data_IF_473468271409
#
_entry.id   IF_473468271409
#
_cell.length_a   1.000
_cell.length_b   1.000
_cell.length_c   1.000
_cell.angle_alpha   90.00
_cell.angle_beta   90.00
_cell.angle_gamma   90.00
#
_symmetry.space_group_name_H-M   'P 1'
#
loop_
_entity.id
_entity.type
_entity.pdbx_description
1 polymer ?
#
# COMPACT_ATOMS: atom_id res chain seq x y z
N UNK A 1 29.86 27.84 12.35
CA UNK A 1 31.00 26.59 12.00
C UNK A 1 29.94 25.60 11.48
N UNK A 2 29.97 25.89 9.74
CA UNK A 2 28.99 24.96 8.77
C UNK A 2 28.64 23.70 9.09
N UNK A 3 27.10 22.96 8.94
CA UNK A 3 26.82 22.27 8.98
C UNK A 3 27.14 21.21 7.50
N UNK A 4 26.37 20.01 7.76
CA UNK A 4 26.16 18.81 6.85
C UNK A 4 25.03 19.71 5.37
N UNK A 5 25.62 19.63 4.41
CA UNK A 5 24.09 20.06 3.27
C UNK A 5 23.35 19.35 3.39
N UNK A 6 22.17 19.63 2.69
CA UNK A 6 21.28 18.17 2.23
C UNK A 6 21.50 18.90 0.64
N UNK A 7 21.70 17.37 0.09
CA UNK A 7 21.80 17.29 -1.53
C UNK A 7 20.41 18.02 -1.87
N UNK A 8 19.95 19.30 -2.05
CA UNK A 8 18.29 19.47 -3.22
C UNK A 8 19.00 18.91 -4.64
N UNK A 9 17.97 18.24 -5.12
CA UNK A 9 17.74 17.74 -6.22
C UNK A 9 17.45 18.94 -7.25
N UNK A 10 17.86 20.06 -7.26
CA UNK A 10 17.16 21.37 -7.75
C UNK A 10 18.19 21.38 -9.17
N UNK A 11 19.39 20.99 -9.23
CA UNK A 11 20.58 21.59 -10.29
C UNK A 11 21.47 20.35 -10.58
N UNK A 12 21.16 20.20 -11.89
CA UNK A 12 21.79 18.99 -11.99
C UNK A 12 22.21 20.15 -13.97
N UNK A 13 23.42 20.62 -13.91
CA UNK A 13 24.02 21.06 -15.01
C UNK A 13 24.20 19.92 -15.64
N UNK A 14 23.85 20.12 -17.15
CA UNK A 14 23.84 19.01 -18.27
C UNK A 14 25.48 18.54 -18.96
N UNK A 15 26.62 19.48 -18.33
CA UNK A 15 28.01 19.15 -18.35
C UNK A 15 28.33 18.25 -17.30
N UNK A 16 27.74 18.14 -15.98
CA UNK A 16 28.47 17.00 -15.07
C UNK A 16 28.33 15.68 -15.52
N UNK A 17 26.84 15.05 -15.69
CA UNK A 17 26.96 13.87 -16.78
C UNK A 17 28.12 13.55 -17.77
N UNK A 18 28.74 14.12 -18.13
CA UNK A 18 29.98 13.66 -18.89
C UNK A 18 31.15 13.11 -17.94
N UNK A 19 31.03 14.03 -17.60
CA UNK A 19 32.71 13.69 -16.66
C UNK A 19 32.49 12.42 -15.51
N UNK A 20 31.32 12.35 -15.38
CA UNK A 20 30.74 10.82 -14.18
C UNK A 20 31.19 9.57 -14.96
N UNK A 21 30.92 9.23 -16.47
CA UNK A 21 30.95 8.24 -17.22
C UNK A 21 32.57 7.71 -17.24
N UNK A 22 33.37 8.68 -17.04
CA UNK A 22 34.99 8.30 -17.54
C UNK A 22 35.78 7.74 -16.17
N UNK A 23 35.22 8.31 -14.94
CA UNK A 23 36.00 8.17 -13.68
C UNK A 23 35.69 6.55 -12.60
N UNK A 24 34.37 5.85 -13.26
CA UNK A 24 34.29 4.75 -12.98
C UNK A 24 35.33 3.34 -13.08
N UNK A 25 36.78 3.41 -13.39
CA UNK A 25 37.70 2.54 -13.55
C UNK A 25 38.39 2.23 -12.16
N UNK A 26 38.00 1.80 -10.77
CA UNK A 26 39.05 1.49 -10.05
C UNK A 26 38.59 1.20 -8.76
N UNK A 27 38.85 -0.59 -8.62
CA UNK A 27 38.85 -0.68 -6.99
C UNK A 27 37.20 -1.02 -6.40
N UNK A 28 37.66 -2.90 -6.08
CA UNK A 28 36.46 -3.13 -5.04
C UNK A 28 37.07 -3.04 -3.61
N UNK A 29 35.66 -2.77 -2.95
CA UNK A 29 35.89 -3.11 -1.35
C UNK A 29 34.21 -3.04 -1.29
N UNK A 30 33.70 -4.60 -0.97
CA UNK A 30 32.62 -4.85 -0.84
C UNK A 30 31.45 -4.00 0.34
N UNK A 31 30.25 -3.54 -0.45
CA UNK A 31 29.31 -2.82 0.58
C UNK A 31 28.77 -3.78 1.23
N UNK A 32 28.53 -3.86 2.45
CA UNK A 32 27.75 -4.13 3.45
C UNK A 32 26.10 -4.30 3.00
N UNK A 33 25.65 -5.63 2.87
CA UNK A 33 23.98 -5.91 2.66
C UNK A 33 23.03 -4.80 3.43
N UNK A 34 21.93 -4.08 2.19
CA UNK A 34 21.36 -2.91 2.76
C UNK A 34 20.31 -4.33 3.61
N UNK A 35 19.93 -2.96 4.63
CA UNK A 35 18.74 -4.06 5.65
C UNK A 35 17.87 -4.60 4.76
N UNK A 36 17.59 -3.96 4.03
CA UNK A 36 15.80 -4.07 2.56
C UNK A 36 15.87 -5.24 2.11
N UNK A 37 17.42 -6.21 2.01
CA UNK A 37 17.59 -7.07 1.46
C UNK A 37 17.11 -8.63 2.51
N UNK A 38 17.20 -8.42 3.47
CA UNK A 38 17.35 -9.83 4.66
C UNK A 38 15.84 -10.52 4.92
N UNK A 39 15.08 -8.55 4.77
CA UNK A 39 13.69 -9.47 4.52
C UNK A 39 13.12 -10.68 2.94
N UNK A 40 13.61 -9.99 2.21
CA UNK A 40 13.74 -10.76 0.64
C UNK A 40 14.27 -12.04 0.63
N UNK A 41 15.35 -12.48 1.99
CA UNK A 41 15.74 -13.45 1.90
C UNK A 41 15.31 -14.05 3.13
N UNK A 42 15.41 -14.07 4.09
CA UNK A 42 14.25 -14.51 5.25
C UNK A 42 12.89 -15.38 4.95
N UNK A 43 12.14 -14.80 3.62
CA UNK A 43 11.34 -15.11 2.71
C UNK A 43 11.23 -16.38 2.09
N UNK A 44 12.63 -16.46 1.55
CA UNK A 44 13.19 -17.83 0.91
C UNK A 44 13.62 -18.88 1.88
N UNK A 45 13.69 -18.84 2.93
CA UNK A 45 14.23 -19.93 3.99
C UNK A 45 13.60 -20.27 4.87
N UNK A 46 12.07 -19.61 5.20
CA UNK A 46 11.15 -20.57 5.69
C UNK A 46 10.34 -21.14 5.08
N UNK A 47 10.25 -21.86 3.83
CA UNK A 47 9.16 -22.39 3.38
C UNK A 47 9.79 -23.56 2.33
N UNK A 48 9.80 -24.90 3.30
CA UNK A 48 10.38 -25.97 2.80
C UNK A 48 9.47 -25.94 2.26
N UNK A 49 9.03 -25.83 0.62
CA UNK A 49 8.13 -26.32 -0.09
C UNK A 49 8.07 -25.81 -1.39
N UNK A 50 8.04 -24.84 -1.52
CA UNK A 50 7.68 -23.74 -2.84
C UNK A 50 9.34 -23.39 -3.59
N UNK A 51 9.39 -23.98 -4.73
CA UNK A 51 10.38 -23.73 -5.37
C UNK A 51 9.92 -22.25 -6.14
N UNK A 52 10.90 -21.19 -5.46
CA UNK A 52 10.72 -20.11 -5.95
C UNK A 52 10.24 -18.99 -6.89
N UNK A 53 8.45 -18.93 -7.18
CA UNK A 53 8.25 -18.08 -7.82
C UNK A 53 9.16 -17.36 -9.45
N UNK A 54 10.37 -17.11 -9.32
CA UNK A 54 11.32 -17.15 -10.00
C UNK A 54 11.47 -17.70 -10.87
N UNK A 55 11.49 -18.84 -11.08
CA UNK A 55 11.80 -20.17 -11.77
C UNK A 55 11.24 -20.10 -12.59
N UNK A 56 9.56 -20.25 -12.46
CA UNK A 56 8.59 -20.57 -13.07
C UNK A 56 8.11 -19.58 -14.15
N UNK A 57 8.08 -18.71 -14.34
CA UNK A 57 8.01 -16.99 -14.81
C UNK A 57 9.10 -17.08 -16.13
N UNK A 58 10.45 -16.84 -15.52
CA UNK A 58 11.49 -16.99 -16.25
C UNK A 58 11.94 -18.25 -16.82
N UNK A 59 11.47 -19.04 -16.16
CA UNK A 59 11.74 -20.66 -16.72
C UNK A 59 10.80 -20.90 -18.51
N UNK A 60 9.54 -19.94 -18.39
CA UNK A 60 8.34 -20.05 -19.07
C UNK A 60 9.15 -19.62 -20.19
N UNK A 61 9.19 -17.91 -19.90
CA UNK A 61 9.51 -16.81 -21.04
C UNK A 61 10.40 -17.18 -21.83
N UNK A 62 12.01 -18.02 -21.46
CA UNK A 62 12.99 -18.48 -22.21
C UNK A 62 12.80 -19.64 -22.95
N UNK A 63 11.73 -20.33 -22.65
CA UNK A 63 11.44 -21.60 -24.01
C UNK A 63 10.78 -20.66 -25.09
N UNK A 64 10.19 -19.27 -25.13
CA UNK A 64 9.77 -19.24 -26.20
C UNK A 64 10.49 -17.87 -26.91
N UNK A 65 11.11 -17.37 -26.20
CA UNK A 65 12.83 -16.39 -27.16
C UNK A 65 14.10 -17.36 -26.32
N UNK A 66 14.74 -17.79 -26.85
CA UNK A 66 15.70 -18.92 -26.26
C UNK A 66 17.03 -17.44 -26.43
N UNK A 67 17.03 -16.16 -27.42
CA UNK A 67 18.27 -15.37 -27.29
C UNK A 67 17.75 -14.36 -26.22
N UNK A 68 16.69 -14.42 -25.42
CA UNK A 68 16.69 -13.50 -24.65
C UNK A 68 17.56 -13.39 -23.42
N UNK A 69 18.40 -12.61 -23.06
CA UNK A 69 19.31 -12.77 -21.73
C UNK A 69 18.81 -11.26 -20.79
N UNK A 70 17.73 -11.96 -19.69
CA UNK A 70 17.47 -11.10 -18.74
C UNK A 70 18.52 -10.23 -18.26
N UNK A 71 17.87 -9.10 -17.86
CA UNK A 71 18.86 -7.87 -17.42
C UNK A 71 19.35 -8.50 -16.07
N UNK A 72 20.42 -8.40 -15.67
CA UNK A 72 20.91 -9.21 -14.02
C UNK A 72 20.85 -7.71 -13.13
N UNK A 73 20.51 -8.22 -11.63
CA UNK A 73 20.06 -7.62 -10.95
C UNK A 73 20.20 -6.28 -10.91
N UNK A 74 21.03 -5.87 -10.46
CA UNK A 74 21.95 -4.33 -10.69
C UNK A 74 21.59 -3.74 -12.19
N UNK A 75 21.70 -4.05 -13.45
CA UNK A 75 21.19 -3.50 -14.15
C UNK A 75 19.76 -3.23 -14.15
N UNK A 76 18.79 -4.41 -13.63
CA UNK A 76 17.46 -3.83 -13.37
C UNK A 76 16.95 -2.46 -12.53
N UNK A 77 17.91 -3.08 -11.24
CA UNK A 77 17.54 -2.00 -10.07
C UNK A 77 17.63 -0.34 -10.16
N UNK A 78 19.60 -0.65 -10.52
CA UNK A 78 19.53 0.96 -10.76
C UNK A 78 19.85 1.75 -11.79
N UNK A 79 19.57 1.05 -12.84
CA UNK A 79 19.68 1.91 -14.35
C UNK A 79 18.17 1.77 -14.65
N UNK A 80 17.49 0.21 -15.34
CA UNK A 80 16.54 1.07 -16.14
C UNK A 80 14.87 1.10 -15.06
N UNK A 81 14.81 0.55 -13.74
CA UNK A 81 14.32 1.05 -13.02
C UNK A 81 13.89 2.32 -12.80
N UNK A 82 14.71 3.02 -12.31
CA UNK A 82 15.13 4.58 -12.12
C UNK A 82 15.24 5.38 -13.45
N UNK A 83 15.54 4.77 -14.63
CA UNK A 83 15.65 5.67 -15.78
C UNK A 83 14.37 6.11 -15.99
N UNK A 84 13.15 4.69 -15.85
CA UNK A 84 11.75 4.63 -16.41
C UNK A 84 10.95 5.44 -15.43
N UNK A 85 11.14 5.12 -13.91
CA UNK A 85 10.75 6.55 -13.15
C UNK A 85 10.97 7.72 -13.57
N UNK A 86 12.26 8.18 -13.99
CA UNK A 86 12.77 9.49 -14.26
C UNK A 86 11.61 9.86 -15.32
N UNK A 87 11.91 8.90 -16.67
CA UNK A 87 10.59 9.33 -17.64
C UNK A 87 9.32 9.18 -17.38
N UNK A 88 8.98 8.49 -16.25
CA UNK A 88 6.89 8.66 -15.97
C UNK A 88 7.05 9.55 -15.26
N UNK A 89 8.35 10.00 -14.26
CA UNK A 89 7.80 11.86 -13.18
C UNK A 89 7.64 12.94 -13.90
N UNK A 90 8.59 12.94 -14.86
CA UNK A 90 8.75 13.95 -16.24
C UNK A 90 7.38 14.31 -17.54
N UNK A 91 7.16 12.60 -17.54
CA UNK A 91 5.54 12.56 -18.25
C UNK A 91 4.51 13.30 -17.48
N UNK A 92 4.17 12.66 -16.02
CA UNK A 92 3.48 13.03 -14.92
C UNK A 92 3.76 14.68 -14.69
N UNK A 93 4.79 15.30 -14.88
CA UNK A 93 5.03 16.49 -14.53
C UNK A 93 4.35 17.61 -15.74
N UNK A 94 5.05 17.22 -16.69
CA UNK A 94 4.12 17.31 -17.71
C UNK A 94 2.79 17.61 -18.25
N UNK A 95 2.19 16.71 -17.91
CA UNK A 95 0.75 16.13 -17.63
C UNK A 95 0.36 17.57 -16.81
N UNK A 96 0.34 17.18 -15.80
CA UNK A 96 -0.36 18.01 -14.49
C UNK A 96 -0.11 19.49 -14.49
N UNK A 97 0.97 19.75 -15.65
CA UNK A 97 1.24 21.27 -16.27
C UNK A 97 0.37 22.07 -16.61
N UNK A 98 -0.51 21.50 -17.39
CA UNK A 98 -1.79 21.79 -18.69
C UNK A 98 -3.03 21.81 -17.07
N UNK A 99 -3.24 20.47 -16.47
CA UNK A 99 -4.82 20.13 -15.49
C UNK A 99 -4.81 21.44 -14.63
N UNK A 100 -6.27 21.58 -14.03
CA UNK A 100 -6.13 22.50 -13.33
C UNK A 100 -7.83 21.54 -12.83
N UNK A 101 -7.90 21.86 -11.57
CA UNK A 101 -9.32 21.00 -10.44
C UNK A 101 -8.63 19.72 -10.24
N UNK A 102 -7.56 19.62 -9.78
CA UNK A 102 -6.59 18.27 -9.39
C UNK A 102 -7.26 18.12 -8.28
N UNK A 103 -7.63 16.68 -8.01
CA UNK A 103 -7.56 15.99 -6.46
C UNK A 103 -6.39 15.55 -6.01
N UNK A 104 -6.04 15.88 -4.83
CA UNK A 104 -5.19 14.71 -3.63
C UNK A 104 -6.11 13.98 -2.84
N UNK A 105 -5.47 12.58 -3.42
CA UNK A 105 -6.21 11.62 -2.51
C UNK A 105 -4.39 10.95 -1.87
N UNK A 106 -4.53 10.45 -0.42
CA UNK A 106 -3.75 10.10 0.42
C UNK A 106 -4.37 9.32 1.18
N UNK A 107 -3.60 8.18 1.25
CA UNK A 107 -3.94 6.87 1.76
C UNK A 107 -2.88 6.05 2.77
N UNK A 108 -3.33 5.78 3.83
CA UNK A 108 -2.10 5.64 4.91
C UNK A 108 -2.53 4.11 5.19
N UNK A 109 -1.60 3.35 5.64
CA UNK A 109 -1.46 2.09 6.24
C UNK A 109 0.06 1.26 6.74
N UNK A 110 -0.26 1.03 7.60
CA UNK A 110 0.76 -0.06 8.29
C UNK A 110 0.75 -1.22 7.75
N UNK A 111 2.35 -1.76 7.01
CA UNK A 111 2.34 -3.22 6.83
C UNK A 111 2.87 -3.94 7.46
N UNK A 112 2.24 -5.14 7.34
CA UNK A 112 2.35 -6.66 8.19
C UNK A 112 3.86 -6.49 9.02
N UNK A 113 4.95 -5.84 8.67
CA UNK A 113 6.29 -5.37 9.35
C UNK A 113 6.75 -4.35 10.40
N UNK A 114 5.14 -3.81 10.22
CA UNK A 114 5.00 -2.24 11.54
C UNK A 114 5.10 -1.09 10.41
N UNK A 115 5.89 -1.03 9.19
CA UNK A 115 5.97 -0.13 9.02
C UNK A 115 5.10 0.96 8.50
N UNK A 116 5.02 2.13 8.49
CA UNK A 116 3.56 2.92 8.21
C UNK A 116 4.55 3.81 6.89
N UNK A 117 2.88 3.58 6.09
CA UNK A 117 3.23 3.76 4.36
C UNK A 117 2.37 5.05 4.17
N UNK A 118 2.36 6.16 3.32
CA UNK A 118 2.08 7.04 2.86
C UNK A 118 1.80 7.17 1.30
N UNK A 119 0.49 6.97 0.91
CA UNK A 119 0.70 7.20 -0.94
C UNK A 119 -0.34 8.91 -1.17
N UNK A 120 0.65 9.09 -1.65
CA UNK A 120 -0.12 10.41 -2.31
C UNK A 120 -0.32 10.00 -3.32
N UNK A 121 -1.86 10.64 -4.42
CA UNK A 121 -1.98 10.12 -5.50
C UNK A 121 -2.84 11.15 -5.92
N UNK A 122 -2.57 11.55 -7.29
CA UNK A 122 -2.93 12.78 -8.05
C UNK A 122 -4.41 12.52 -8.88
N UNK A 123 -5.38 12.66 -8.60
CA UNK A 123 -6.22 12.63 -9.26
C UNK A 123 -6.43 14.06 -10.45
N UNK A 124 -6.75 13.69 -12.18
CA UNK A 124 -7.09 15.17 -12.95
C UNK A 124 -8.14 14.51 -13.38
N UNK A 125 -8.96 15.25 -14.19
CA UNK A 125 -10.09 15.72 -14.20
C UNK A 125 -10.64 14.60 -15.56
N UNK A 126 -9.73 13.68 -16.25
CA UNK A 126 -9.94 12.79 -16.81
C UNK A 126 -10.26 11.67 -15.91
N UNK A 127 -9.97 11.44 -14.73
CA UNK A 127 -10.40 10.00 -13.42
C UNK A 127 -9.20 9.54 -14.03
N UNK A 128 -8.15 9.78 -14.47
CA UNK A 128 -6.30 9.12 -14.48
C UNK A 128 -5.93 9.17 -13.02
N UNK A 129 -5.26 8.25 -12.55
CA UNK A 129 -4.53 8.35 -10.99
C UNK A 129 -3.10 8.60 -11.44
N UNK A 130 -2.52 9.08 -10.51
CA UNK A 130 -0.77 9.11 -10.51
C UNK A 130 -0.47 9.14 -9.52
N UNK A 131 0.45 7.47 -8.51
CA UNK A 131 0.98 7.76 -7.60
C UNK A 131 2.14 8.91 -7.25
N UNK A 132 2.15 10.03 -6.89
CA UNK A 132 2.75 11.06 -7.01
C UNK A 132 4.11 10.30 -6.18
N UNK A 133 3.87 10.21 -5.02
CA UNK A 133 4.74 9.29 -3.90
C UNK A 133 4.25 8.86 -2.85
N UNK A 134 5.06 7.64 -2.87
CA UNK A 134 4.30 6.80 -1.43
C UNK A 134 6.31 7.32 -0.90
N UNK A 135 6.06 7.25 0.50
CA UNK A 135 6.17 7.29 2.07
C UNK A 135 6.41 6.47 2.81
N UNK A 136 7.86 6.54 3.34
CA UNK A 136 7.84 5.80 4.74
C UNK A 136 7.80 6.68 6.21
N UNK A 137 6.68 6.73 7.04
CA UNK A 137 6.86 7.52 8.34
C UNK A 137 6.68 6.86 9.26
N UNK A 138 7.36 5.34 9.13
CA UNK A 138 7.20 4.62 10.43
C UNK A 138 7.81 5.77 11.90
N UNK A 139 9.16 6.72 11.53
CA UNK A 139 9.80 6.97 12.70
C UNK A 139 9.11 8.33 12.89
N UNK A 140 7.69 8.92 12.23
CA UNK A 140 7.35 10.81 12.32
C UNK A 140 5.71 9.99 13.15
N UNK A 141 5.52 11.29 13.50
CA UNK A 141 3.62 11.36 14.33
C UNK A 141 2.87 11.42 13.29
N UNK A 142 2.45 10.54 13.20
CA UNK A 142 0.93 10.49 13.11
C UNK A 142 -0.04 11.11 13.00
N UNK A 143 0.58 12.87 13.52
CA UNK A 143 -0.37 13.44 13.68
C UNK A 143 -0.73 14.74 12.69
N UNK A 144 -2.00 15.27 13.68
CA UNK A 144 -3.04 15.87 11.82
C UNK A 144 -1.76 17.30 11.56
N UNK A 145 -1.05 17.73 12.34
CA UNK A 145 -0.40 18.64 12.21
C UNK A 145 1.13 18.45 10.89
N UNK A 146 1.91 17.14 11.57
CA UNK A 146 2.25 16.58 10.54
C UNK A 146 2.17 16.10 8.92
N UNK A 147 0.93 15.99 8.95
CA UNK A 147 0.27 14.87 7.90
C UNK A 147 -0.06 16.31 6.80
N UNK A 148 -0.51 17.60 7.54
CA UNK A 148 -1.19 18.74 6.89
C UNK A 148 0.26 19.43 6.50
N UNK A 149 1.26 19.16 7.05
CA UNK A 149 2.10 19.45 6.50
C UNK A 149 2.76 19.09 5.18
N UNK A 150 2.83 17.81 5.29
CA UNK A 150 3.25 16.56 4.08
C UNK A 150 2.76 16.95 2.93
N UNK A 151 1.22 17.59 3.33
CA UNK A 151 -0.17 16.99 2.22
C UNK A 151 0.00 18.78 1.92
N UNK A 152 0.78 19.76 2.40
CA UNK A 152 0.55 20.97 2.14
C UNK A 152 2.23 21.28 0.75
N UNK A 153 3.12 20.50 1.48
CA UNK A 153 4.49 19.84 0.33
C UNK A 153 4.06 19.68 -1.03
N UNK A 154 3.13 18.84 -1.11
CA UNK A 154 2.72 18.09 -2.09
C UNK A 154 2.37 19.17 -3.40
N UNK A 155 0.92 19.74 -2.59
CA UNK A 155 0.13 21.08 -3.26
C UNK A 155 1.08 22.27 -3.55
N UNK A 156 1.99 22.79 -2.82
CA UNK A 156 2.88 23.66 -2.84
C UNK A 156 4.07 23.17 -4.15
N UNK A 157 4.38 21.69 -4.22
CA UNK A 157 5.44 21.28 -5.38
C UNK A 157 4.68 21.08 -6.97
N UNK A 158 3.96 20.72 -6.79
CA UNK A 158 3.01 21.03 -8.25
C UNK A 158 2.51 22.47 -8.59
N UNK A 159 1.65 23.37 -7.48
CA UNK A 159 0.71 24.70 -7.68
C UNK A 159 -0.02 24.43 -7.22
N UNK A 160 -0.46 25.06 -5.80
CA UNK A 160 -1.65 24.90 -4.88
C UNK A 160 -2.82 25.54 -5.79
N UNK A 161 -2.96 26.27 -6.17
CA UNK A 161 -3.83 26.99 -7.17
C UNK A 161 -4.65 25.65 -8.38
N UNK A 162 -4.03 25.00 -8.56
CA UNK A 162 -4.45 23.99 -9.29
C UNK A 162 -5.47 23.00 -8.75
N UNK A 163 -4.95 22.89 -7.30
CA UNK A 163 -5.81 21.57 -6.37
C UNK A 163 -7.31 22.24 -6.33
N UNK A 164 -8.42 21.11 -6.16
CA UNK A 164 -9.82 21.86 -5.79
C UNK A 164 -10.37 21.12 -4.60
N UNK A 165 -9.89 19.72 -3.81
CA UNK A 165 -9.76 19.00 -2.87
C UNK A 165 -8.71 18.08 -2.66
N UNK A 166 -8.76 17.98 -1.61
CA UNK A 166 -8.26 16.90 -0.58
C UNK A 166 -8.70 15.96 -0.29
N UNK A 167 -8.91 14.41 -0.63
CA UNK A 167 -9.11 12.97 -0.34
C UNK A 167 -8.36 12.59 1.04
N UNK A 168 -9.26 11.74 1.72
CA UNK A 168 -8.17 11.16 2.49
C UNK A 168 -9.15 9.81 3.20
N UNK A 169 -9.38 8.69 4.05
CA UNK A 169 -10.04 8.19 4.72
C UNK A 169 -10.53 9.32 6.11
N UNK A 170 -11.44 8.74 7.02
CA UNK A 170 -11.88 9.93 8.11
C UNK A 170 -11.27 9.82 9.47
N UNK A 171 -10.49 8.78 9.31
CA UNK A 171 -9.49 9.21 10.87
C UNK A 171 -9.07 10.33 11.47
N UNK A 172 -9.21 10.33 12.13
CA UNK A 172 -9.20 11.37 13.29
C UNK A 172 -8.10 12.68 12.80
N UNK A 173 -6.97 12.28 12.49
CA UNK A 173 -5.60 12.78 12.39
C UNK A 173 -5.79 13.80 10.96
N UNK A 174 -6.42 12.17 10.05
CA UNK A 174 -6.94 12.42 8.67
C UNK A 174 -7.55 13.76 8.15
N UNK A 175 -9.14 13.27 8.76
CA UNK A 175 -9.76 14.49 9.08
C UNK A 175 -9.55 15.66 9.47
N UNK A 176 -8.56 16.02 10.72
CA UNK A 176 -8.14 17.43 11.38
C UNK A 176 -6.81 18.10 9.77
N UNK A 177 -6.18 17.20 9.41
CA UNK A 177 -5.18 17.59 8.47
C UNK A 177 -5.53 18.03 7.38
N UNK A 178 -6.95 17.46 6.66
CA UNK A 178 -7.69 18.06 5.64
C UNK A 178 -8.06 19.37 5.78
N UNK A 179 -8.76 19.17 7.00
CA UNK A 179 -9.49 20.96 7.90
C UNK A 179 -8.33 21.89 8.32
N UNK A 180 -7.10 21.73 8.35
CA UNK A 180 -6.11 22.58 8.66
C UNK A 180 -5.63 23.43 6.84
N UNK A 181 -5.57 21.85 6.35
CA UNK A 181 -5.77 22.78 4.55
C UNK A 181 -6.57 23.79 4.03
N UNK A 182 -8.02 23.12 4.15
CA UNK A 182 -9.32 24.03 4.18
C UNK A 182 -8.99 25.11 4.47
N UNK A 183 -8.98 25.44 5.58
CA UNK A 183 -8.87 26.33 6.85
C UNK A 183 -7.83 27.47 6.08
N UNK A 184 -6.58 26.90 5.73
CA UNK A 184 -5.05 27.77 5.27
C UNK A 184 -5.88 27.94 3.90
N UNK A 185 -6.46 27.29 2.72
CA UNK A 185 -6.60 27.23 1.16
C UNK A 185 -8.32 26.94 0.89
N UNK A 186 -8.87 28.14 1.36
CA UNK A 186 -10.94 27.91 1.43
C UNK A 186 -10.89 27.73 -0.22
N UNK A 187 -10.23 27.49 -1.37
CA UNK A 187 -10.72 26.97 -2.58
C UNK A 187 -10.60 24.99 -2.10
N UNK A 188 -9.65 24.86 -1.38
CA UNK A 188 -9.05 23.35 -1.25
C UNK A 188 -10.36 22.42 -0.66
N UNK A 189 -11.28 21.81 -0.81
CA UNK A 189 -12.45 21.29 -0.41
C UNK A 189 -12.00 20.12 0.19
N UNK A 190 -12.23 19.56 1.58
CA UNK A 190 -11.92 18.57 2.75
C UNK A 190 -12.66 17.50 2.44
N UNK A 191 -12.47 16.50 1.21
CA UNK A 191 -13.40 15.01 0.80
C UNK A 191 -13.20 13.91 1.67
N UNK A 192 -14.19 13.33 1.99
CA UNK A 192 -14.25 12.49 2.82
C UNK A 192 -14.19 11.24 1.82
N UNK A 193 -13.21 9.74 2.06
CA UNK A 193 -13.48 8.37 1.56
C UNK A 193 -14.38 8.38 1.50
N UNK A 194 -15.92 8.09 0.76
CA UNK A 194 -16.63 7.65 0.21
C UNK A 194 -17.13 5.96 0.49
N UNK A 195 -15.70 5.73 -0.16
CA UNK A 195 -15.71 4.02 0.39
C UNK A 195 -15.73 3.27 2.42
N UNK A 196 -14.84 4.33 3.02
CA UNK A 196 -14.40 4.69 4.75
C UNK A 196 -16.26 4.80 5.09
N UNK A 197 -17.10 6.03 4.76
CA UNK A 197 -18.43 6.31 5.17
C UNK A 197 -19.43 5.43 4.81
N UNK A 198 -19.55 4.46 3.57
CA UNK A 198 -20.48 3.30 3.16
C UNK A 198 -19.91 2.25 4.20
N UNK A 199 -18.53 2.03 4.86
CA UNK A 199 -18.18 0.95 5.42
C UNK A 199 -18.85 1.89 7.01
N UNK A 200 -18.70 3.00 7.47
CA UNK A 200 -19.29 2.95 8.72
C UNK A 200 -20.79 3.04 9.16
N UNK A 201 -21.51 3.32 7.91
CA UNK A 201 -22.17 3.17 7.77
C UNK A 201 -22.92 1.86 8.12
N UNK A 202 -22.65 0.86 7.45
CA UNK A 202 -22.74 -0.75 6.92
C UNK A 202 -22.69 -1.14 8.91
N UNK A 203 -21.06 -0.64 8.97
CA UNK A 203 -20.99 -0.72 10.82
C UNK A 203 -22.14 -0.25 11.75
N UNK A 204 -22.34 0.64 11.64
CA UNK A 204 -23.68 1.41 12.54
C UNK A 204 -24.45 0.35 12.04
N UNK A 205 -25.56 -0.05 11.35
CA UNK A 205 -26.34 -0.84 11.35
C UNK A 205 -26.17 -2.25 11.26
N UNK A 206 -25.20 -2.71 11.47
CA UNK A 206 -24.64 -3.94 12.12
C UNK A 206 -24.73 -4.25 13.93
N UNK A 207 -23.68 -2.78 13.98
CA UNK A 207 -23.41 -2.40 15.74
C UNK A 207 -24.34 -2.55 16.62
N UNK A 208 -25.65 -0.85 15.98
CA UNK A 208 -26.52 -0.72 16.84
C UNK A 208 -27.74 -1.57 16.91
N UNK A 209 -28.17 -2.47 15.62
CA UNK A 209 -28.97 -2.95 15.74
C UNK A 209 -28.68 -4.36 16.49
N UNK A 210 -29.97 -5.19 17.39
CA UNK A 210 -29.85 -5.77 18.20
C UNK A 210 -29.46 -7.35 17.16
N UNK A 211 -30.49 -7.34 16.55
CA UNK A 211 -30.28 -8.59 15.58
C UNK A 211 -28.73 -8.77 15.06
N UNK A 212 -28.11 -7.62 14.53
CA UNK A 212 -27.27 -7.51 13.81
C UNK A 212 -25.87 -7.89 14.48
N UNK A 213 -25.80 -7.38 15.84
CA UNK A 213 -25.18 -7.46 16.94
C UNK A 213 -24.80 -9.14 17.74
N UNK A 214 -26.68 -9.53 17.90
CA UNK A 214 -26.60 -11.08 17.88
C UNK A 214 -25.46 -11.63 17.82
N UNK A 215 -26.46 -11.75 16.02
CA UNK A 215 -25.63 -12.54 14.89
C UNK A 215 -23.75 -12.45 14.76
N UNK A 216 -23.60 -11.19 14.11
CA UNK A 216 -22.22 -10.96 14.64
C UNK A 216 -20.98 -11.46 15.89
N UNK A 217 -21.53 -11.33 16.85
CA UNK A 217 -21.23 -12.28 18.05
C UNK A 217 -21.56 -13.59 17.91
N UNK A 218 -22.02 -13.77 17.81
CA UNK A 218 -22.57 -15.57 17.97
C UNK A 218 -21.23 -16.15 16.54
N UNK A 219 -21.49 -15.03 15.37
CA UNK A 219 -20.30 -15.95 14.65
C UNK A 219 -19.05 -15.74 14.86
N UNK A 220 -18.21 -14.65 15.67
CA UNK A 220 -17.52 -14.45 16.03
C UNK A 220 -16.97 -15.58 17.25
N UNK A 221 -18.03 -15.56 17.91
CA UNK A 221 -17.79 -16.42 19.20
C UNK A 221 -17.58 -17.81 18.77
N UNK A 222 -18.01 -18.39 17.49
CA UNK A 222 -17.99 -19.77 17.06
C UNK A 222 -16.61 -19.65 15.89
N UNK A 223 -16.19 -18.66 15.35
CA UNK A 223 -14.94 -18.58 14.84
C UNK A 223 -13.73 -18.51 16.09
N UNK A 224 -13.62 -18.29 16.90
CA UNK A 224 -12.71 -18.08 18.56
C UNK A 224 -12.82 -19.56 19.05
N UNK A 225 -14.02 -20.53 18.85
CA UNK A 225 -13.80 -21.49 19.47
C UNK A 225 -13.77 -22.25 18.47
N UNK A 226 -13.08 -22.40 17.29
CA UNK A 226 -12.58 -23.38 16.39
C UNK A 226 -11.42 -22.66 15.90
N UNK A 227 -10.41 -21.93 16.22
CA UNK A 227 -9.71 -21.00 15.89
C UNK A 227 -8.30 -22.03 17.53
N UNK A 228 -9.16 -21.38 18.79
CA UNK A 228 -8.69 -22.01 19.85
C UNK A 228 -8.83 -23.50 20.35
N UNK A 229 -9.60 -24.35 19.61
CA UNK A 229 -9.59 -25.64 19.52
C UNK A 229 -8.84 -26.51 18.75
N UNK A 230 -6.96 -27.37 18.94
CA UNK A 230 -6.69 -27.63 18.35
C UNK A 230 -7.34 -28.81 17.61
N UNK A 231 -8.42 -29.92 18.29
CA UNK A 231 -9.14 -31.17 17.57
C UNK A 231 -9.80 -30.16 16.83
N UNK A 232 -10.66 -29.95 17.09
CA UNK A 232 -12.36 -29.27 16.33
C UNK A 232 -12.05 -28.24 15.34
N UNK A 233 -10.76 -27.46 15.54
CA UNK A 233 -10.25 -26.76 13.96
C UNK A 233 -9.84 -27.87 13.56
N UNK A 234 -8.71 -29.28 13.62
CA UNK A 234 -8.39 -29.84 12.53
C UNK A 234 -9.56 -30.56 11.89
N UNK A 235 -10.33 -31.06 12.72
CA UNK A 235 -11.47 -31.59 12.26
C UNK A 235 -12.89 -30.94 11.24
N UNK A 236 -12.75 -29.96 11.12
CA UNK A 236 -13.10 -28.64 10.48
C UNK A 236 -12.40 -28.39 9.59
N UNK A 237 -11.21 -28.39 9.24
CA UNK A 237 -10.32 -28.63 8.16
C UNK A 237 -10.17 -29.75 7.21
N UNK A 238 -10.24 -30.70 7.84
CA UNK A 238 -10.37 -32.46 7.10
C UNK A 238 -11.83 -32.09 6.37
N UNK A 239 -12.55 -31.99 7.11
CA UNK A 239 -14.44 -31.59 6.57
C UNK A 239 -14.50 -30.76 5.52
N UNK A 240 -13.62 -29.83 5.18
CA UNK A 240 -13.45 -28.72 4.32
C UNK A 240 -12.83 -29.15 2.79
N UNK A 241 -11.85 -30.30 3.42
CA UNK A 241 -10.91 -31.12 2.26
C UNK A 241 -12.10 -32.26 1.60
N UNK A 242 -12.57 -32.81 2.50
CA UNK A 242 -13.51 -34.13 2.40
C UNK A 242 -14.64 -33.47 1.39
N UNK A 243 -15.52 -32.03 1.82
CA UNK A 243 -16.37 -31.57 0.98
C UNK A 243 -15.23 -30.35 -0.42
N UNK A 244 -14.23 -30.54 -0.85
CA UNK A 244 -13.82 -29.75 -1.86
C UNK A 244 -14.49 -28.48 -1.72
N UNK A 245 -14.55 -27.84 -0.32
CA UNK A 245 -14.52 -26.27 -0.44
C UNK A 245 -14.07 -25.33 -1.18
N UNK A 246 -14.40 -24.65 -1.63
CA UNK A 246 -12.88 -23.87 -2.55
C UNK A 246 -13.10 -22.81 -1.95
N UNK A 247 -13.76 -22.28 -1.08
CA UNK A 247 -14.46 -20.65 -0.10
C UNK A 247 -13.43 -20.65 0.69
N UNK A 248 -12.25 -21.24 1.41
CA UNK A 248 -11.51 -21.21 2.28
C UNK A 248 -12.70 -21.56 3.62
N UNK A 249 -11.10 -20.92 4.89
CA UNK A 249 -11.86 -21.32 6.15
C UNK A 249 -12.39 -20.20 6.92
N UNK A 250 -12.91 -20.53 8.28
CA UNK A 250 -13.12 -19.73 9.04
C UNK A 250 -12.32 -18.07 9.11
N UNK A 251 -13.25 -17.27 8.70
CA UNK A 251 -12.50 -15.98 9.14
C UNK A 251 -13.24 -15.05 10.07
N UNK A 252 -12.36 -13.96 10.92
CA UNK A 252 -12.81 -13.32 12.12
C UNK A 252 -13.15 -11.83 11.84
N UNK A 253 -13.90 -11.32 12.51
CA UNK A 253 -14.19 -9.92 11.84
C UNK A 253 -13.39 -9.02 13.02
N UNK A 254 -12.79 -8.13 12.35
CA UNK A 254 -12.09 -6.58 12.95
C UNK A 254 -12.71 -5.34 12.67
N UNK A 255 -13.10 -4.45 13.07
CA UNK A 255 -13.44 -3.23 12.69
C UNK A 255 -12.80 -2.53 12.20
N UNK A 256 -11.69 -2.26 11.97
CA UNK A 256 -10.62 -1.47 11.32
C UNK A 256 -10.62 -1.98 9.96
N UNK A 257 -10.82 -3.46 9.45
CA UNK A 257 -10.53 -4.00 7.92
C UNK A 257 -12.22 -4.07 7.40
N UNK A 258 -12.16 -3.42 5.66
CA UNK A 258 -13.29 -3.79 5.35
C UNK A 258 -14.02 -4.94 5.24
N UNK A 259 -15.34 -4.88 5.22
CA UNK A 259 -16.02 -6.09 5.01
C UNK A 259 -15.91 -7.49 5.81
N UNK A 260 -15.36 -7.19 6.98
CA UNK A 260 -14.60 -8.15 7.76
C UNK A 260 -15.86 -8.84 8.59
N UNK A 261 -16.59 -7.81 8.91
CA UNK A 261 -18.22 -8.36 9.45
C UNK A 261 -18.74 -9.81 8.45
N UNK A 262 -18.87 -8.90 7.03
CA UNK A 262 -19.59 -9.82 6.15
C UNK A 262 -19.02 -11.32 5.75
N UNK A 263 -17.20 -11.01 5.68
CA UNK A 263 -16.58 -12.11 5.51
C UNK A 263 -16.95 -13.39 6.82
N UNK A 264 -16.99 -12.35 8.16
CA UNK A 264 -16.84 -13.47 9.01
C UNK A 264 -18.65 -14.47 9.27
N UNK A 265 -19.82 -13.71 8.67
CA UNK A 265 -20.97 -13.94 8.18
C UNK A 265 -20.71 -15.55 7.28
N UNK A 266 -19.98 -14.96 6.45
CA UNK A 266 -20.46 -15.52 5.29
C UNK A 266 -19.53 -16.66 4.89
N UNK A 267 -18.59 -16.54 5.89
CA UNK A 267 -17.40 -17.62 6.02
C UNK A 267 -18.12 -18.84 7.07
N UNK A 268 -18.89 -18.49 7.72
CA UNK A 268 -19.56 -19.88 8.81
C UNK A 268 -20.56 -20.14 7.53
N UNK A 269 -21.22 -19.50 6.76
CA UNK A 269 -22.59 -20.16 6.32
C UNK A 269 -21.93 -20.79 5.36
N UNK A 270 -20.66 -20.73 4.30
CA UNK A 270 -19.65 -21.50 3.70
C UNK A 270 -19.48 -22.72 4.11
N UNK A 271 -19.57 -22.97 5.41
CA UNK A 271 -18.67 -23.97 6.20
C UNK A 271 -19.96 -24.78 7.10
N UNK A 272 -21.66 -23.99 6.74
CA UNK A 272 -22.53 -24.61 7.49
C UNK A 272 -22.94 -26.00 7.44
N UNK A 273 -22.29 -26.82 6.31
CA UNK A 273 -22.83 -28.18 6.09
C UNK A 273 -21.30 -29.32 6.58
N UNK A 274 -19.88 -28.45 6.46
CA UNK A 274 -19.50 -29.06 7.48
C UNK A 274 -19.15 -28.87 8.99
N UNK A 275 -19.88 -27.95 9.38
CA UNK A 275 -20.28 -27.65 10.65
C UNK A 275 -21.21 -28.50 11.78
N UNK A 276 -22.32 -28.78 11.06
CA UNK A 276 -23.24 -29.56 11.43
C UNK A 276 -23.09 -31.25 11.59
N UNK A 277 -21.85 -31.40 10.82
CA UNK A 277 -21.28 -32.96 11.68
C UNK A 277 -20.98 -33.20 13.10
#
# INVERSE_FOLDING_TARGET
>A
NSGPSVANLSEVDTKELDHVVQTNKKNKRGQPKNPLWNYFVEINHQESGHKGWKSIFFGFLLKFIHSYKPPNRKTLSNNWLNYETARITIAIKKELENENNLTLALDSWTSNCGHSYFAFIIIISNKKQYVYSIKNYSINSHTAIFTADEIEKVLINIGIDKFGAVVSDSAFAMSLAKQYISNKYSKILPVQCIAHHIQLICSDIICKTSFGKKVLQQCQSFVIYFHASYQSGTILRNEIINFMINKGGLKSSDCSRWSSAYDCVQSVLNLENCIKQ
#
